data_IF_784257280788
#
_entry.id   IF_784257280788
#
_cell.length_a   1.000
_cell.length_b   1.000
_cell.length_c   1.000
_cell.angle_alpha   90.00
_cell.angle_beta   90.00
_cell.angle_gamma   90.00
#
_symmetry.space_group_name_H-M   'P 1'
#
loop_
_entity.id
_entity.type
_entity.pdbx_description
1 polymer ?
#
# COMPACT_ATOMS: atom_id res chain seq x y z
N UNK A 1 -24.41 10.43 18.72
CA UNK A 1 -23.86 9.56 19.46
C UNK A 1 -24.00 7.88 18.32
N UNK A 2 -24.62 7.98 17.35
CA UNK A 2 -24.43 7.01 16.29
C UNK A 2 -23.26 6.72 15.57
N UNK A 3 -22.86 8.25 15.27
CA UNK A 3 -21.37 8.12 14.15
C UNK A 3 -20.14 7.55 14.54
N UNK A 4 -20.11 7.72 16.02
CA UNK A 4 -18.40 7.48 16.57
C UNK A 4 -18.20 5.73 16.39
N UNK A 5 -19.41 4.90 16.91
CA UNK A 5 -19.93 4.06 16.88
C UNK A 5 -19.85 3.23 15.31
N UNK A 6 -20.73 3.79 14.67
CA UNK A 6 -19.69 3.02 13.18
C UNK A 6 -18.39 3.09 12.46
N UNK A 7 -18.01 4.46 12.58
CA UNK A 7 -16.89 4.91 12.49
C UNK A 7 -15.44 3.82 12.87
N UNK A 8 -16.19 3.46 14.46
CA UNK A 8 -15.03 2.71 14.82
C UNK A 8 -15.34 1.09 14.21
N UNK A 9 -16.44 0.92 13.71
CA UNK A 9 -16.73 -0.61 13.26
C UNK A 9 -15.88 -0.47 11.96
N UNK A 10 -16.10 0.42 11.16
CA UNK A 10 -15.40 0.81 9.89
C UNK A 10 -14.11 0.77 10.18
N UNK A 11 -13.34 1.54 10.94
CA UNK A 11 -11.83 1.34 11.92
C UNK A 11 -11.49 -0.33 11.87
N UNK A 12 -11.79 -1.24 12.29
CA UNK A 12 -11.93 -2.28 12.83
C UNK A 12 -11.70 -2.88 11.52
N UNK A 13 -12.89 -2.88 10.57
CA UNK A 13 -13.13 -3.95 9.34
C UNK A 13 -11.27 -3.18 8.86
N UNK A 14 -11.33 -2.19 8.50
CA UNK A 14 -10.16 -1.46 7.70
C UNK A 14 -8.62 -2.04 8.23
N UNK A 15 -8.47 -2.90 9.36
CA UNK A 15 -7.18 -3.09 10.14
C UNK A 15 -6.33 -4.29 9.78
N UNK A 16 -7.05 -5.13 8.86
CA UNK A 16 -5.62 -6.56 8.33
C UNK A 16 -5.58 -5.34 7.12
N UNK A 17 -6.06 -5.02 6.47
CA UNK A 17 -5.28 -4.30 4.95
C UNK A 17 -4.59 -3.40 5.32
N UNK A 18 -5.30 -2.12 6.44
CA UNK A 18 -3.79 -1.16 6.79
C UNK A 18 -2.69 -1.78 7.22
N UNK A 19 -2.59 -2.53 8.12
CA UNK A 19 -1.16 -3.40 8.47
C UNK A 19 -0.70 -4.32 7.30
N UNK A 20 -1.06 -4.52 6.32
CA UNK A 20 -0.70 -4.87 5.17
C UNK A 20 0.03 -3.99 4.88
N UNK A 21 -0.91 -2.90 3.72
CA UNK A 21 -0.08 -2.24 3.34
C UNK A 21 1.59 -1.33 4.22
N UNK A 22 1.21 -1.18 5.44
CA UNK A 22 2.05 -0.64 6.65
C UNK A 22 3.19 -1.58 6.61
N UNK A 23 2.86 -3.02 6.23
CA UNK A 23 3.90 -4.08 6.11
C UNK A 23 5.06 -3.94 4.34
N UNK A 24 4.28 -3.41 3.52
CA UNK A 24 4.45 -3.55 2.12
C UNK A 24 5.60 -1.99 2.53
N UNK A 25 5.29 -1.19 3.05
CA UNK A 25 6.13 0.08 2.99
C UNK A 25 7.32 -0.31 3.88
N UNK A 26 7.20 -0.78 4.87
CA UNK A 26 8.38 -0.82 5.77
C UNK A 26 8.51 -1.77 5.90
N UNK A 27 10.31 -2.06 5.50
CA UNK A 27 10.94 -3.31 5.43
C UNK A 27 10.98 -3.98 7.04
N UNK A 28 9.93 -3.55 7.83
CA UNK A 28 10.51 -4.11 9.56
C UNK A 28 9.48 -4.20 9.92
N UNK A 29 8.63 -5.26 10.51
CA UNK A 29 7.51 -5.45 11.34
C UNK A 29 6.97 -5.18 11.95
N UNK A 30 7.91 -4.17 13.39
CA UNK A 30 7.67 -3.57 14.33
C UNK A 30 7.54 -2.62 14.18
N UNK A 31 8.20 -2.12 12.95
CA UNK A 31 8.35 -0.34 12.35
C UNK A 31 6.93 -0.54 11.71
N UNK A 32 6.20 -1.39 10.90
CA UNK A 32 4.96 -1.50 10.72
C UNK A 32 3.83 -1.31 11.50
N UNK A 33 4.03 -2.23 13.00
CA UNK A 33 2.71 -2.29 13.38
C UNK A 33 2.69 -0.92 14.53
N UNK A 34 4.11 0.22 14.65
CA UNK A 34 4.34 1.30 15.11
C UNK A 34 3.34 2.34 13.94
N UNK A 35 3.96 2.27 12.58
CA UNK A 35 3.39 2.85 11.63
C UNK A 35 1.69 2.73 11.60
N UNK A 36 1.04 1.98 12.40
CA UNK A 36 -0.54 1.37 12.31
C UNK A 36 -0.71 1.75 13.55
N UNK A 37 -0.40 2.12 14.32
CA UNK A 37 -0.64 2.68 16.03
C UNK A 37 -0.76 4.15 16.02
N UNK A 38 0.21 4.83 15.19
CA UNK A 38 -0.05 6.88 14.97
C UNK A 38 -0.65 6.62 14.48
N UNK A 39 -1.08 5.89 13.55
CA UNK A 39 -2.00 6.28 12.50
C UNK A 39 -3.43 5.97 12.89
N UNK A 40 -3.41 5.30 13.76
CA UNK A 40 -5.54 5.03 14.55
C UNK A 40 -5.16 6.37 15.13
N UNK A 41 -3.97 6.69 15.76
CA UNK A 41 -3.99 7.64 16.84
C UNK A 41 -4.17 8.97 16.07
N UNK A 42 -3.76 9.54 15.32
CA UNK A 42 -4.06 10.45 14.22
C UNK A 42 -5.42 10.72 13.38
N UNK A 43 -5.79 9.08 12.95
CA UNK A 43 -7.16 9.02 12.56
C UNK A 43 -8.36 9.26 13.79
N UNK A 44 -8.18 9.25 14.99
CA UNK A 44 -8.98 9.37 15.99
C UNK A 44 -8.74 10.79 16.42
N UNK A 45 -7.62 10.99 16.62
CA UNK A 45 -7.41 12.69 17.00
C UNK A 45 -8.04 13.97 15.92
N UNK A 46 -8.23 13.06 14.64
CA UNK A 46 -9.11 13.98 13.75
C UNK A 46 -10.70 13.43 13.22
N UNK A 47 -10.64 12.40 13.51
CA UNK A 47 -12.12 11.93 13.51
C UNK A 47 -13.02 13.01 13.34
N UNK A 48 -13.38 14.44 13.48
CA UNK A 48 -14.11 15.36 13.02
C UNK A 48 -13.52 15.95 12.03
N UNK A 49 -12.81 16.17 11.34
CA UNK A 49 -12.25 16.07 10.26
C UNK A 49 -12.40 15.62 9.34
N UNK A 50 -12.65 14.10 9.40
CA UNK A 50 -13.71 13.12 8.12
C UNK A 50 -15.18 13.13 7.77
N UNK A 51 -15.52 13.51 6.74
CA UNK A 51 -16.29 13.78 6.65
C UNK A 51 -17.69 12.65 5.94
N UNK A 52 -18.47 12.09 7.05
CA UNK A 52 -19.16 10.81 7.17
C UNK A 52 -19.99 10.99 5.63
N UNK A 53 -19.71 9.80 5.23
CA UNK A 53 -20.41 9.22 3.61
C UNK A 53 -19.11 9.20 2.42
N UNK A 54 -18.05 10.17 2.99
CA UNK A 54 -16.93 10.07 1.55
C UNK A 54 -16.17 8.34 2.11
N UNK A 55 -15.07 8.61 1.69
CA UNK A 55 -14.14 7.14 1.35
C UNK A 55 -13.83 6.82 2.57
N UNK A 56 -13.65 6.14 3.30
CA UNK A 56 -13.13 6.25 4.90
C UNK A 56 -11.65 5.31 4.18
N UNK A 57 -11.48 4.28 3.41
CA UNK A 57 -10.21 3.62 3.41
C UNK A 57 -9.86 4.52 2.61
N UNK A 58 -10.04 5.17 1.87
CA UNK A 58 -9.07 6.56 0.91
C UNK A 58 -8.19 6.93 1.88
N UNK A 59 -9.20 7.56 2.45
CA UNK A 59 -8.49 8.66 3.73
C UNK A 59 -7.72 8.16 5.38
N UNK A 60 -8.04 6.70 5.61
CA UNK A 60 -6.75 6.47 6.58
C UNK A 60 -5.91 5.78 6.12
N UNK A 61 -5.43 5.69 4.66
CA UNK A 61 -4.46 5.00 4.10
C UNK A 61 -3.94 6.35 3.76
N UNK A 62 -4.52 7.09 3.13
CA UNK A 62 -3.77 8.91 2.99
C UNK A 62 -2.79 8.95 4.49
N UNK A 63 -3.35 9.26 5.42
CA UNK A 63 -2.97 9.14 7.00
C UNK A 63 -1.72 8.07 7.19
N UNK A 64 -1.97 7.44 7.15
CA UNK A 64 -0.90 6.05 7.08
C UNK A 64 0.70 6.40 6.27
N UNK A 65 0.46 6.34 4.99
CA UNK A 65 1.15 6.70 3.83
C UNK A 65 1.74 8.36 3.87
N UNK A 66 1.20 9.06 4.05
CA UNK A 66 1.93 10.66 4.64
C UNK A 66 2.76 10.56 6.05
N UNK A 67 2.26 9.70 6.94
CA UNK A 67 2.79 9.90 8.18
C UNK A 67 4.25 8.39 8.10
N UNK A 68 4.64 8.24 7.30
CA UNK A 68 5.37 6.78 6.88
C UNK A 68 6.10 7.64 6.06
N UNK A 69 5.80 8.39 5.09
CA UNK A 69 6.84 9.49 4.38
C UNK A 69 7.58 10.58 4.90
N UNK A 70 6.49 11.01 6.02
CA UNK A 70 6.78 12.06 6.72
C UNK A 70 8.47 11.59 7.92
N UNK A 71 8.11 10.58 8.13
CA UNK A 71 9.25 9.53 8.92
C UNK A 71 10.50 9.18 8.59
N UNK A 72 10.41 8.98 7.49
CA UNK A 72 11.16 8.58 6.52
C UNK A 72 12.43 9.92 6.01
N UNK A 73 11.40 10.99 5.60
CA UNK A 73 12.31 12.28 5.51
C UNK A 73 12.65 12.86 6.88
N UNK A 74 12.43 12.79 7.86
CA UNK A 74 12.85 13.45 9.68
C UNK A 74 14.31 12.49 9.32
N UNK A 75 14.11 11.09 9.28
CA UNK A 75 15.19 9.49 9.95
C UNK A 75 16.65 10.29 8.49
N UNK A 76 15.95 10.40 7.10
CA UNK A 76 17.20 10.69 6.32
C UNK A 76 18.10 12.15 6.48
N UNK A 77 17.26 12.92 7.16
CA UNK A 77 17.81 14.25 7.72
C UNK A 77 18.91 14.26 8.94
N UNK A 78 18.32 13.40 9.80
CA UNK A 78 18.86 12.81 10.99
C UNK A 78 20.28 12.24 10.67
N UNK A 79 20.36 11.03 9.53
CA UNK A 79 21.38 9.95 9.26
C UNK A 79 22.44 11.39 8.61
N UNK A 80 21.72 11.83 7.89
CA UNK A 80 23.02 12.85 6.89
C UNK A 80 23.37 13.88 7.77
N UNK A 81 23.01 14.08 9.00
CA UNK A 81 23.56 15.35 10.72
C UNK A 81 24.77 14.46 11.01
N UNK A 82 23.82 13.17 10.95
CA UNK A 82 25.00 11.93 12.04
C UNK A 82 26.46 11.15 11.36
N UNK A 83 25.78 10.84 10.43
CA UNK A 83 26.90 9.81 9.72
C UNK A 83 27.04 9.48 8.38
N UNK A 84 26.01 10.25 7.40
CA UNK A 84 26.78 10.43 6.05
C UNK A 84 26.73 9.17 4.98
N UNK A 85 26.16 7.92 5.30
CA UNK A 85 25.92 6.57 4.94
C UNK A 85 24.54 5.87 4.56
N UNK A 86 24.20 5.82 3.80
CA UNK A 86 22.78 4.79 3.84
C UNK A 86 23.86 3.50 3.22
N UNK A 87 22.88 2.49 4.21
CA UNK A 87 22.60 1.07 3.52
C UNK A 87 21.79 0.46 3.15
N UNK A 88 21.44 0.68 1.57
CA UNK A 88 20.69 -0.21 1.46
C UNK A 88 21.32 -1.54 0.87
N UNK A 89 20.69 -2.67 1.78
CA UNK A 89 21.78 -3.69 1.18
C UNK A 89 20.08 -5.06 0.48
N UNK A 90 20.87 -4.93 -0.69
CA UNK A 90 20.46 -5.80 -1.98
C UNK A 90 20.60 -6.88 -1.47
N UNK A 91 20.15 -8.12 -1.01
CA UNK A 91 19.97 -9.97 -1.10
C UNK A 91 20.16 -10.03 -2.46
N UNK A 92 21.45 -10.79 -3.09
CA UNK A 92 21.36 -11.68 -4.27
C UNK A 92 20.43 -12.83 -3.76
N UNK A 93 19.75 -13.63 -5.05
CA UNK A 93 18.87 -14.59 -5.33
C UNK A 93 19.71 -16.35 -5.00
N UNK A 94 19.25 -17.57 -4.70
CA UNK A 94 19.33 -18.79 -5.45
C UNK A 94 17.82 -18.77 -5.91
N UNK A 95 18.50 -19.96 -7.29
CA UNK A 95 17.15 -20.47 -8.43
C UNK A 95 16.67 -21.52 -8.27
N UNK A 96 15.33 -21.54 -7.87
CA UNK A 96 14.60 -22.97 -8.12
C UNK A 96 13.28 -22.68 -8.47
N UNK A 97 12.69 -23.27 -9.38
CA UNK A 97 11.60 -24.44 -10.10
C UNK A 97 9.94 -23.82 -9.67
N UNK A 98 9.26 -23.43 -10.58
CA UNK A 98 8.31 -23.71 -10.62
C UNK A 98 6.83 -23.50 -10.18
N UNK A 99 7.00 -23.40 -8.52
CA UNK A 99 6.41 -22.72 -7.84
C UNK A 99 6.94 -21.56 -7.23
N UNK A 100 6.20 -20.23 -7.02
CA UNK A 100 6.69 -19.26 -6.13
C UNK A 100 6.07 -19.56 -4.69
N UNK A 101 6.99 -19.62 -3.93
CA UNK A 101 7.10 -19.73 -2.09
C UNK A 101 6.83 -18.24 -2.06
N UNK A 102 5.73 -18.51 -0.90
CA UNK A 102 5.82 -17.34 -0.24
C UNK A 102 6.88 -16.32 0.20
N UNK A 103 8.04 -17.37 0.23
CA UNK A 103 9.23 -16.28 0.51
C UNK A 103 10.03 -16.37 -0.34
N UNK A 104 10.10 -16.71 -1.61
CA UNK A 104 10.46 -15.99 -2.43
C UNK A 104 9.64 -14.84 -3.16
N UNK A 105 8.33 -15.13 -3.01
CA UNK A 105 7.47 -13.93 -3.15
C UNK A 105 7.56 -12.31 -2.50
N UNK A 106 7.83 -12.86 -1.13
CA UNK A 106 8.12 -11.97 -0.11
C UNK A 106 9.45 -11.03 -0.42
N UNK A 107 10.93 -11.93 -0.89
CA UNK A 107 12.14 -11.54 -1.21
C UNK A 107 11.81 -10.98 -2.90
N UNK A 108 11.15 -11.32 -3.90
CA UNK A 108 10.87 -10.34 -5.43
C UNK A 108 10.14 -8.85 -4.55
N UNK A 109 9.27 -9.31 -3.69
CA UNK A 109 8.40 -7.86 -3.55
C UNK A 109 9.14 -7.02 -3.31
N UNK A 110 9.88 -7.17 -1.96
CA UNK A 110 10.68 -6.52 -1.23
C UNK A 110 11.86 -5.75 -2.37
N UNK A 111 12.30 -6.45 -3.29
CA UNK A 111 13.41 -6.12 -5.03
C UNK A 111 12.37 -4.92 -5.46
N UNK A 112 11.04 -4.55 -5.20
CA UNK A 112 10.60 -3.90 -6.16
C UNK A 112 10.69 -2.42 -5.31
N UNK A 113 10.78 -0.87 -6.15
CA UNK A 113 10.97 -0.17 -6.19
C UNK A 113 9.67 0.60 -5.33
N UNK A 114 9.86 1.32 -3.78
CA UNK A 114 9.14 1.94 -2.99
C UNK A 114 7.43 1.92 -3.40
N UNK A 115 7.19 2.95 -4.63
CA UNK A 115 6.55 3.29 -5.16
C UNK A 115 5.46 1.86 -5.99
N UNK A 116 6.32 1.10 -6.48
CA UNK A 116 5.49 -0.37 -7.17
C UNK A 116 4.86 -0.88 -6.27
N UNK A 117 5.76 -1.50 -4.92
CA UNK A 117 5.04 -2.06 -3.56
C UNK A 117 4.00 -1.79 -3.22
N UNK A 118 3.86 -0.09 -3.26
CA UNK A 118 2.60 0.45 -2.76
C UNK A 118 1.39 0.54 -3.40
N UNK A 119 1.79 0.54 -4.65
CA UNK A 119 0.40 0.41 -6.05
C UNK A 119 0.11 -0.92 -5.78
N UNK A 120 0.93 -2.26 -5.99
CA UNK A 120 0.51 -3.47 -5.87
C UNK A 120 -0.51 -3.69 -5.02
N UNK A 121 0.35 -3.21 -3.26
CA UNK A 121 -0.73 -3.71 -2.00
C UNK A 121 -2.03 -2.90 -1.90
N UNK A 122 -2.06 -1.20 -2.66
CA UNK A 122 -3.25 -0.83 -2.41
C UNK A 122 -4.19 -1.76 -3.22
N UNK A 123 -3.83 -2.40 -4.56
CA UNK A 123 -5.39 -2.43 -5.62
C UNK A 123 -4.92 -3.75 -5.47
N UNK A 124 -4.25 -4.45 -4.97
CA UNK A 124 -3.60 -6.05 -5.50
C UNK A 124 -4.43 -7.08 -3.99
N UNK A 125 -3.85 -6.04 -2.86
CA UNK A 125 -3.95 -6.79 -1.61
C UNK A 125 -5.58 -6.54 -0.71
N UNK A 126 -5.37 -5.33 -0.62
CA UNK A 126 -6.28 -4.17 -0.23
C UNK A 126 -7.62 -3.43 -1.00
N UNK A 127 -7.38 -4.08 -2.12
CA UNK A 127 -8.79 -3.87 -2.75
C UNK A 127 -9.29 -2.45 -3.08
N UNK A 128 -8.46 -1.79 -3.15
CA UNK A 128 -8.73 -0.19 -3.45
C UNK A 128 -8.76 0.01 -5.16
N UNK A 129 -10.04 0.43 -5.80
CA UNK A 129 -9.85 1.10 -6.64
C UNK A 129 -8.59 2.06 -7.39
N UNK A 130 -8.46 1.87 -8.85
CA UNK A 130 -7.77 2.74 -9.10
C UNK A 130 -7.86 4.68 -8.68
N UNK A 131 -8.55 4.67 -8.65
CA UNK A 131 -9.22 5.60 -7.91
C UNK A 131 -9.29 6.43 -6.65
N UNK A 132 -8.95 5.59 -5.60
CA UNK A 132 -8.59 5.52 -4.23
C UNK A 132 -7.31 5.45 -4.33
N UNK A 133 -6.84 4.62 -5.25
CA UNK A 133 -5.15 4.25 -4.77
C UNK A 133 -4.79 5.77 -5.56
N UNK A 134 -5.47 6.61 -6.66
CA UNK A 134 -5.10 7.74 -6.93
C UNK A 134 -5.02 8.68 -6.19
N UNK A 135 -6.39 8.74 -5.18
CA UNK A 135 -6.67 9.66 -4.05
C UNK A 135 -5.37 9.69 -3.02
N UNK A 136 -5.44 8.42 -2.51
CA UNK A 136 -4.30 8.08 -1.54
C UNK A 136 -2.73 8.78 -1.91
N UNK A 137 -2.53 8.01 -3.41
CA UNK A 137 -0.90 8.77 -4.00
C UNK A 137 -0.99 10.05 -3.71
N UNK A 138 -2.10 10.92 -3.97
CA UNK A 138 -1.94 12.58 -4.76
C UNK A 138 -1.67 12.56 -5.82
N UNK A 139 -1.85 11.34 -6.66
CA UNK A 139 -1.48 11.81 -8.48
C UNK A 139 -2.54 11.35 -9.23
N UNK A 140 -2.44 10.95 -10.85
CA UNK A 140 -3.73 11.36 -11.81
C UNK A 140 -3.96 9.68 -11.79
N UNK A 141 -5.20 9.36 -12.19
CA UNK A 141 -5.55 7.52 -12.23
C UNK A 141 -4.70 7.01 -13.45
N UNK A 142 -4.44 7.09 -14.33
CA UNK A 142 -3.49 6.76 -15.19
C UNK A 142 -2.06 6.77 -14.94
N UNK A 143 -1.57 7.63 -13.66
CA UNK A 143 -0.43 7.25 -13.07
C UNK A 143 -0.33 6.05 -12.54
N UNK A 144 -1.44 5.72 -11.47
CA UNK A 144 -1.98 4.36 -10.92
C UNK A 144 -2.15 3.32 -11.97
N UNK A 145 -2.71 3.50 -12.64
CA UNK A 145 -3.00 2.39 -14.16
C UNK A 145 -1.28 1.63 -14.70
N UNK A 146 -0.93 3.03 -15.00
CA UNK A 146 0.57 2.73 -15.79
C UNK A 146 1.65 1.99 -14.94
N UNK A 147 1.06 2.35 -13.45
CA UNK A 147 2.44 2.23 -12.49
C UNK A 147 2.55 0.74 -12.00
N UNK A 148 0.95 0.22 -11.74
CA UNK A 148 0.43 -1.11 -11.23
C UNK A 148 1.25 -1.56 -12.27
N UNK A 149 0.99 -1.91 -13.67
CA UNK A 149 1.35 -2.62 -14.99
C UNK A 149 2.90 -3.02 -14.76
N UNK A 150 3.36 -1.79 -14.41
CA UNK A 150 4.87 -1.91 -14.38
C UNK A 150 5.72 -2.47 -13.39
N UNK A 151 4.63 -2.08 -12.39
CA UNK A 151 4.94 -3.33 -11.03
C UNK A 151 4.81 -4.49 -11.56
N UNK A 152 3.51 -4.99 -11.54
CA UNK A 152 2.92 -6.42 -12.02
C UNK A 152 4.97 -6.90 -13.26
N UNK A 153 4.61 -6.57 -13.98
CA UNK A 153 5.27 -6.64 -15.31
C UNK A 153 6.91 -6.87 -14.35
N UNK A 154 7.70 -6.32 -13.56
CA UNK A 154 8.86 -6.24 -12.68
C UNK A 154 8.73 -7.34 -11.84
N UNK A 155 7.66 -7.33 -11.27
CA UNK A 155 7.61 -8.30 -9.79
C UNK A 155 7.42 -9.96 -10.80
N UNK A 156 6.91 -10.24 -12.28
CA UNK A 156 6.87 -11.57 -13.00
C UNK A 156 8.00 -11.42 -13.29
N UNK A 157 8.45 -10.83 -13.66
CA UNK A 157 10.13 -10.52 -14.06
C UNK A 157 11.09 -11.06 -13.14
N UNK A 158 10.84 -10.74 -11.88
CA UNK A 158 11.56 -11.32 -10.74
C UNK A 158 11.46 -12.53 -10.42
N UNK A 159 9.86 -12.76 -10.75
CA UNK A 159 9.99 -14.14 -9.92
C UNK A 159 9.74 -15.46 -10.96
N UNK A 160 10.73 -15.10 -12.17
CA UNK A 160 10.53 -16.07 -13.26
C UNK A 160 9.21 -16.44 -14.17
N UNK A 161 8.35 -15.66 -14.08
CA UNK A 161 6.98 -15.81 -14.82
C UNK A 161 6.88 -15.22 -15.62
N UNK A 162 6.76 -16.05 -17.21
CA UNK A 162 6.55 -15.78 -18.41
C UNK A 162 5.14 -15.22 -18.66
N UNK A 163 4.91 -14.23 -19.50
CA UNK A 163 3.48 -13.04 -19.48
C UNK A 163 2.45 -13.55 -19.65
N UNK A 164 2.31 -15.27 -20.10
CA UNK A 164 1.34 -15.94 -20.62
C UNK A 164 0.52 -16.10 -18.97
N UNK A 165 1.01 -15.74 -17.50
CA UNK A 165 0.68 -16.27 -16.33
C UNK A 165 -0.10 -15.07 -16.00
N UNK A 166 0.16 -13.92 -16.74
CA UNK A 166 -0.24 -12.72 -15.96
C UNK A 166 -1.50 -12.66 -15.87
N UNK A 167 -2.55 -12.52 -14.69
CA UNK A 167 -3.83 -12.50 -14.49
C UNK A 167 -4.11 -10.66 -15.08
N UNK A 168 -4.48 -10.42 -16.43
CA UNK A 168 -4.91 -9.20 -16.93
C UNK A 168 -6.48 -9.03 -16.12
N UNK A 169 -6.20 -8.17 -15.23
CA UNK A 169 -7.38 -7.56 -14.40
C UNK A 169 -8.71 -7.33 -15.16
N UNK A 170 -9.45 -8.20 -15.19
CA UNK A 170 -10.89 -8.62 -15.57
C UNK A 170 -11.36 -7.33 -15.67
N UNK A 171 -11.92 -6.88 -16.95
CA UNK A 171 -12.63 -6.00 -16.85
C UNK A 171 -14.04 -5.94 -16.16
N UNK A 172 -14.26 -6.72 -15.19
CA UNK A 172 -15.65 -6.86 -14.37
C UNK A 172 -15.61 -6.03 -13.15
N UNK A 173 -15.01 -4.83 -12.94
CA UNK A 173 -14.90 -4.03 -11.97
C UNK A 173 -16.10 -2.76 -12.57
N UNK A 174 -16.81 -3.12 -13.73
CA UNK A 174 -17.81 -2.67 -14.43
C UNK A 174 -19.46 -2.86 -14.36
N UNK A 175 -20.17 -3.08 -13.13
CA UNK A 175 -21.05 -3.28 -12.67
C UNK A 175 -20.83 -2.43 -11.15
N UNK A 176 -22.03 -1.12 -10.90
CA UNK A 176 -23.47 -1.09 -11.12
C UNK A 176 -23.59 0.26 -11.41
N UNK A 177 -23.77 1.46 -12.19
CA UNK A 177 -24.18 2.26 -12.26
C UNK A 177 -25.81 2.45 -12.86
N UNK A 178 -26.37 1.62 -12.14
CA UNK A 178 -28.10 1.52 -11.94
C UNK A 178 -28.45 2.17 -11.04
N UNK A 179 -28.09 3.13 -10.31
CA UNK A 179 -29.37 4.18 -9.53
C UNK A 179 -30.26 4.68 -10.15
N UNK A 180 -31.60 4.42 -10.70
CA UNK A 180 -32.82 5.47 -10.82
C UNK A 180 -32.36 6.84 -9.68
N UNK A 181 -32.58 8.18 -10.05
CA UNK A 181 -33.42 9.18 -9.99
C UNK A 181 -33.32 10.19 -11.28
#
# INVERSE_FOLDING_TARGET
>A
MSNLASFKADLIELLPSLRAFARSLAHNPALADDLVQDTLVKALANVERFEPGTNLRAWLFTILRNHYYSQLRKSKREVEDADGKFAARMSSRPEQDGSVDLEDFKVAFQQLAPDHREVLTLVGASGCSYEEAAQICGCAVGTIKSRVNRARRKLADLLGLDEEDTPVPSEASRIEDTASV
#
